data_IF_543414180583
#
_entry.id   IF_543414180583
#
_cell.length_a   1.000
_cell.length_b   1.000
_cell.length_c   1.000
_cell.angle_alpha   90.00
_cell.angle_beta   90.00
_cell.angle_gamma   90.00
#
_symmetry.space_group_name_H-M   'P 1'
#
loop_
_entity.id
_entity.type
_entity.pdbx_description
1 polymer ?
#
# COMPACT_ATOMS: atom_id res chain seq x y z
N UNK A 1 19.05 -4.86 -1.16
CA UNK A 1 18.44 -4.94 0.25
C UNK A 1 16.87 -3.74 -0.05
N UNK A 2 16.57 -4.04 -1.30
CA UNK A 2 14.94 -3.23 -2.31
C UNK A 2 13.88 -4.03 -1.57
N UNK A 3 13.62 -5.61 -1.74
CA UNK A 3 12.80 -6.33 -0.98
C UNK A 3 12.28 -5.67 0.50
N UNK A 4 13.64 -6.03 1.41
CA UNK A 4 13.40 -5.78 2.72
C UNK A 4 12.59 -4.18 3.18
N UNK A 5 13.28 -3.14 2.19
CA UNK A 5 12.66 -1.59 1.86
C UNK A 5 11.09 -1.69 2.11
N UNK A 6 10.84 -2.65 1.13
CA UNK A 6 9.34 -2.66 -0.08
C UNK A 6 8.45 -2.89 1.76
N UNK A 7 8.91 -4.17 2.21
CA UNK A 7 8.03 -4.78 3.32
C UNK A 7 8.15 -4.08 4.54
N UNK A 8 9.34 -3.46 4.54
CA UNK A 8 8.95 -2.09 5.75
C UNK A 8 8.21 -1.19 5.30
N UNK A 9 7.87 -1.02 4.42
CA UNK A 9 6.49 -0.02 3.63
C UNK A 9 7.13 1.21 2.80
N UNK A 10 8.45 1.14 2.73
CA UNK A 10 8.90 2.02 1.53
C UNK A 10 8.56 1.38 -0.04
N UNK A 11 7.24 1.82 -0.23
CA UNK A 11 6.54 1.63 -1.63
C UNK A 11 5.39 2.77 -1.96
N UNK A 12 5.20 3.16 -2.63
CA UNK A 12 4.11 4.01 -3.64
C UNK A 12 3.96 4.32 -5.17
N UNK A 13 3.13 4.50 -5.83
CA UNK A 13 2.74 4.69 -7.04
C UNK A 13 3.03 5.89 -7.66
N UNK A 14 3.91 5.64 -8.59
CA UNK A 14 3.69 6.85 -9.86
C UNK A 14 2.94 6.61 -11.59
N UNK A 15 2.03 7.71 -11.28
CA UNK A 15 1.63 7.68 -12.52
C UNK A 15 2.18 8.62 -13.91
N UNK A 16 2.64 7.92 -14.66
CA UNK A 16 2.75 8.77 -15.87
C UNK A 16 1.41 9.19 -16.12
N UNK A 17 1.60 10.34 -17.46
CA UNK A 17 0.24 10.93 -18.03
C UNK A 17 1.10 11.26 -19.57
N UNK A 18 0.41 11.32 -20.42
CA UNK A 18 0.43 11.77 -21.86
C UNK A 18 0.47 12.85 -21.31
N UNK A 19 1.31 13.42 -22.43
CA UNK A 19 1.22 15.43 -22.52
C UNK A 19 -0.49 16.05 -22.44
N UNK A 20 -0.68 16.52 -21.83
CA UNK A 20 -2.19 17.40 -22.31
C UNK A 20 -3.29 16.96 -20.98
N UNK A 21 -2.75 15.80 -20.67
CA UNK A 21 -3.55 14.65 -19.72
C UNK A 21 -3.67 15.49 -18.23
N UNK A 22 -3.11 15.99 -17.75
CA UNK A 22 -3.32 16.68 -16.48
C UNK A 22 -3.48 18.04 -16.67
N UNK A 23 -4.91 18.52 -15.90
CA UNK A 23 -5.21 19.84 -15.74
C UNK A 23 -3.69 20.75 -15.21
N UNK A 24 -3.57 21.66 -16.07
CA UNK A 24 -2.90 22.90 -15.83
C UNK A 24 -3.09 23.12 -14.08
N UNK A 25 -2.08 22.72 -13.41
CA UNK A 25 -1.99 23.45 -12.09
C UNK A 25 -2.81 25.06 -11.76
N UNK A 26 -3.55 25.18 -11.27
CA UNK A 26 -3.70 26.87 -10.87
C UNK A 26 -2.62 26.86 -9.69
N UNK A 27 -1.64 28.58 -9.98
CA UNK A 27 -1.13 29.16 -9.36
C UNK A 27 -1.56 29.01 -7.76
N UNK A 28 -3.00 29.02 -7.61
CA UNK A 28 -3.20 29.08 -6.09
C UNK A 28 -3.36 27.92 -5.54
N UNK A 29 -3.17 27.01 -6.12
CA UNK A 29 -3.71 25.19 -5.44
C UNK A 29 -2.80 24.20 -6.27
N UNK A 30 -1.35 24.05 -6.33
CA UNK A 30 -0.73 23.59 -6.97
C UNK A 30 -0.80 21.84 -7.01
N UNK A 31 -1.64 21.77 -5.59
CA UNK A 31 -1.39 20.16 -5.10
C UNK A 31 -2.52 19.35 -6.31
N UNK A 32 -3.40 19.92 -6.90
CA UNK A 32 -3.92 19.26 -7.51
C UNK A 32 -3.90 19.53 -9.26
N UNK A 33 -2.89 17.94 -9.25
CA UNK A 33 -2.66 17.74 -10.81
C UNK A 33 -3.62 16.30 -10.95
N UNK A 34 -5.02 17.32 -11.27
CA UNK A 34 -6.02 16.09 -11.12
C UNK A 34 -6.42 16.25 -12.68
N UNK A 35 -6.50 14.67 -13.74
CA UNK A 35 -6.96 14.26 -14.69
C UNK A 35 -7.82 14.77 -15.77
N UNK A 36 -7.89 15.24 -16.55
CA UNK A 36 -9.76 15.65 -17.28
C UNK A 36 -10.46 14.77 -17.78
N UNK A 37 -10.18 13.76 -17.95
CA UNK A 37 -10.59 12.76 -18.54
C UNK A 37 -11.68 11.66 -17.68
N UNK A 38 -11.00 11.56 -16.41
CA UNK A 38 -12.17 11.08 -15.43
C UNK A 38 -12.68 12.07 -14.39
N UNK A 39 -13.60 11.75 -13.21
CA UNK A 39 -13.71 12.33 -12.09
C UNK A 39 -12.74 11.67 -10.84
N UNK A 40 -12.29 10.89 -10.94
CA UNK A 40 -11.95 10.26 -9.99
C UNK A 40 -10.77 9.27 -10.13
N UNK A 41 -9.66 9.47 -9.20
CA UNK A 41 -8.65 8.42 -9.54
C UNK A 41 -8.41 7.66 -8.17
N UNK A 42 -8.19 6.26 -8.38
CA UNK A 42 -8.32 4.91 -6.72
C UNK A 42 -6.86 4.66 -7.19
N UNK A 43 -6.06 4.55 -5.96
CA UNK A 43 -4.71 3.78 -6.21
C UNK A 43 -4.64 2.70 -4.89
N UNK A 44 -4.93 1.57 -5.86
CA UNK A 44 -5.13 0.17 -5.44
C UNK A 44 -3.40 -0.70 -5.37
N UNK A 45 -2.39 -0.77 -3.82
CA UNK A 45 -1.49 -1.85 -4.36
C UNK A 45 -1.78 -3.09 -2.85
N UNK A 46 -2.30 -4.32 -4.01
CA UNK A 46 -2.09 -5.59 -3.41
C UNK A 46 -0.93 -6.04 -3.13
N UNK A 47 -0.96 -6.33 -1.92
CA UNK A 47 -0.14 -7.24 -1.17
C UNK A 47 0.52 -7.79 0.10
N UNK A 48 0.74 -8.97 -0.10
CA UNK A 48 1.30 -9.98 1.04
C UNK A 48 2.33 -8.79 1.79
N UNK A 49 1.95 -8.51 2.65
CA UNK A 49 3.73 -7.59 3.64
C UNK A 49 3.92 -8.46 4.56
N UNK A 50 5.05 -8.74 4.15
CA UNK A 50 5.52 -9.77 4.77
C UNK A 50 6.61 -9.41 5.94
N UNK A 51 5.45 -9.30 7.35
CA UNK A 51 6.73 -8.28 8.23
C UNK A 51 7.90 -9.01 8.87
N UNK A 52 8.09 -10.10 8.44
CA UNK A 52 9.35 -11.18 8.77
C UNK A 52 10.25 -10.66 8.42
N UNK A 53 10.56 -10.08 7.08
CA UNK A 53 11.30 -9.66 5.98
C UNK A 53 11.60 -7.99 6.28
N UNK A 54 10.80 -7.19 6.99
CA UNK A 54 10.76 -5.70 7.54
C UNK A 54 11.92 -5.22 8.48
N UNK A 55 12.59 -4.18 8.50
CA UNK A 55 13.33 -3.72 8.53
C UNK A 55 13.34 -3.36 10.15
N UNK A 56 11.68 -3.84 10.72
CA UNK A 56 11.27 -3.44 12.05
C UNK A 56 11.54 -4.49 13.20
N UNK A 57 11.60 -5.95 12.12
CA UNK A 57 10.67 -7.16 12.90
C UNK A 57 11.57 -6.98 14.52
N UNK A 58 12.38 -7.17 14.69
CA UNK A 58 13.05 -6.97 16.08
C UNK A 58 12.21 -6.37 17.17
N UNK A 59 12.47 -4.81 16.48
CA UNK A 59 11.17 -3.90 17.75
C UNK A 59 9.92 -4.25 17.78
N UNK A 60 9.76 -4.48 16.77
CA UNK A 60 7.99 -5.29 16.96
C UNK A 60 7.95 -6.26 17.84
N UNK A 61 8.90 -6.75 17.59
CA UNK A 61 8.91 -7.92 18.54
C UNK A 61 8.41 -8.04 19.95
N UNK A 62 9.67 -7.10 20.23
CA UNK A 62 9.90 -6.22 21.52
C UNK A 62 8.53 -5.61 22.31
N UNK A 63 8.09 -5.04 21.52
CA UNK A 63 6.83 -3.95 21.51
C UNK A 63 5.41 -4.91 21.89
N UNK A 64 5.86 -5.79 21.15
CA UNK A 64 4.09 -6.30 21.19
C UNK A 64 3.96 -7.58 22.07
N UNK A 65 5.18 -8.49 21.94
CA UNK A 65 4.67 -10.04 22.71
C UNK A 65 6.21 -9.89 24.28
N UNK A 66 5.59 -10.84 24.92
CA UNK A 66 6.98 -10.84 25.51
C UNK A 66 7.86 -11.71 25.60
N UNK A 67 9.19 -10.57 25.37
CA UNK A 67 10.42 -11.26 24.48
C UNK A 67 10.90 -12.59 24.47
N UNK A 68 10.82 -13.32 25.73
CA UNK A 68 11.38 -14.11 26.40
C UNK A 68 10.59 -15.69 25.88
N UNK A 69 9.63 -15.52 25.08
CA UNK A 69 8.64 -16.58 24.76
C UNK A 69 8.55 -16.42 23.16
N UNK A 70 9.31 -15.82 22.46
CA UNK A 70 8.54 -15.98 21.02
C UNK A 70 9.88 -16.63 20.27
N UNK A 71 9.38 -17.58 19.43
CA UNK A 71 10.45 -18.44 18.23
C UNK A 71 10.31 -17.68 17.01
N UNK A 72 11.30 -17.09 15.99
CA UNK A 72 11.16 -16.20 15.09
C UNK A 72 10.70 -17.16 14.17
N UNK A 73 11.61 -19.07 14.07
CA UNK A 73 11.14 -19.45 13.38
C UNK A 73 9.72 -20.56 13.20
N UNK A 74 9.45 -20.33 14.32
CA UNK A 74 7.53 -20.83 14.41
C UNK A 74 7.09 -20.25 13.03
N UNK A 75 6.47 -21.45 12.00
CA UNK A 75 5.72 -21.70 11.27
C UNK A 75 4.08 -20.13 11.82
N UNK A 76 3.90 -20.40 12.88
CA UNK A 76 2.74 -19.94 13.24
C UNK A 76 3.08 -18.42 13.60
N UNK A 77 3.90 -18.10 14.17
CA UNK A 77 4.71 -16.99 14.22
C UNK A 77 4.65 -15.78 12.83
N UNK A 78 5.84 -16.98 11.84
CA UNK A 78 5.74 -16.25 10.78
C UNK A 78 4.68 -16.10 9.45
N UNK A 79 3.23 -17.09 9.70
CA UNK A 79 2.49 -16.79 8.97
C UNK A 79 1.52 -15.40 9.81
N UNK A 80 1.17 -15.54 10.91
CA UNK A 80 1.01 -14.44 11.88
C UNK A 80 1.32 -12.66 11.53
N UNK A 81 2.53 -12.80 10.77
CA UNK A 81 3.06 -11.61 10.15
C UNK A 81 2.89 -11.16 8.93
N UNK A 82 2.18 -12.36 8.23
CA UNK A 82 1.96 -12.25 6.45
C UNK A 82 0.44 -11.76 6.43
N UNK A 83 0.67 -9.67 6.60
CA UNK A 83 -0.05 -9.23 6.34
C UNK A 83 -1.58 -9.12 4.74
N UNK A 84 -1.93 -9.70 4.66
CA UNK A 84 -2.75 -9.34 3.43
C UNK A 84 -3.64 -8.63 3.10
N UNK A 85 -3.41 -7.15 2.52
CA UNK A 85 -3.80 -6.28 2.56
C UNK A 85 -4.27 -5.86 1.08
N UNK A 86 -4.77 -4.85 1.12
CA UNK A 86 -4.92 -3.75 0.10
C UNK A 86 -4.34 -2.10 0.72
N UNK A 87 -3.65 -1.67 -0.01
CA UNK A 87 -2.64 -0.51 0.86
C UNK A 87 -2.73 -0.74 2.40
N UNK A 88 -1.75 -1.75 2.39
CA UNK A 88 -1.91 -1.83 4.27
C UNK A 88 -3.35 -2.07 5.05
N UNK A 89 -4.48 -1.85 4.12
CA UNK A 89 -5.69 -2.31 5.05
C UNK A 89 -6.08 -3.94 4.83
N UNK A 90 -6.80 -4.39 6.24
CA UNK A 90 -7.13 -5.94 5.83
C UNK A 90 -8.20 -5.74 6.36
N UNK A 91 -9.01 -7.08 6.22
CA UNK A 91 -10.49 -7.53 6.77
C UNK A 91 -11.76 -6.51 6.39
N UNK A 92 -11.57 -5.43 4.85
CA UNK A 92 -12.41 -5.26 4.72
C UNK A 92 -12.73 -3.62 5.65
N UNK A 93 -11.49 -3.04 6.39
CA UNK A 93 -11.25 -1.70 6.78
C UNK A 93 -10.64 -0.92 5.61
N UNK A 94 -10.57 -0.59 4.73
CA UNK A 94 -9.76 0.16 3.99
C UNK A 94 -10.89 1.51 3.70
N UNK A 95 -10.66 2.63 4.22
CA UNK A 95 -11.22 3.67 4.05
C UNK A 95 -11.28 4.56 3.08
N UNK A 96 -12.38 5.34 2.20
CA UNK A 96 -12.58 6.09 1.14
C UNK A 96 -12.40 5.61 -0.12
N UNK A 97 -12.70 4.49 -0.31
CA UNK A 97 -13.76 4.20 -1.37
C UNK A 97 -15.06 4.64 -1.63
N UNK A 98 -15.51 5.44 -2.31
CA UNK A 98 -16.83 5.66 -2.34
C UNK A 98 -16.85 6.48 -3.72
N UNK A 99 -17.51 6.06 -4.91
CA UNK A 99 -17.79 6.43 -6.39
C UNK A 99 -19.26 7.02 -6.48
N UNK A 100 -19.32 7.58 -7.11
CA UNK A 100 -20.70 8.66 -7.49
C UNK A 100 -20.77 7.46 -8.97
N UNK A 101 -22.59 7.36 -8.75
CA UNK A 101 -22.82 6.98 -10.25
C UNK A 101 -23.03 7.33 -11.37
N UNK A 102 -22.47 6.52 -12.54
CA UNK A 102 -22.26 6.90 -13.74
C UNK A 102 -21.05 8.21 -13.48
N UNK A 103 -20.19 8.03 -13.06
CA UNK A 103 -18.95 9.03 -12.91
C UNK A 103 -17.99 8.42 -13.67
N UNK A 104 -17.13 9.05 -14.72
CA UNK A 104 -15.70 7.86 -14.73
C UNK A 104 -14.85 7.63 -13.48
N UNK A 105 -14.04 6.79 -13.51
CA UNK A 105 -13.17 6.42 -12.67
C UNK A 105 -11.96 5.96 -12.98
N UNK A 106 -10.97 5.74 -12.56
CA UNK A 106 -9.83 5.39 -13.25
C UNK A 106 -9.26 4.76 -11.97
N UNK A 107 -8.82 2.76 -12.14
CA UNK A 107 -8.07 2.58 -10.97
C UNK A 107 -7.17 2.03 -11.55
N UNK A 108 -5.98 2.33 -10.96
CA UNK A 108 -4.42 2.05 -10.96
C UNK A 108 -4.50 1.21 -9.88
N UNK A 109 -4.07 -0.23 -10.24
CA UNK A 109 -3.79 -1.12 -9.23
C UNK A 109 -2.28 -1.54 -9.89
N UNK A 110 -1.67 -1.78 -8.79
CA UNK A 110 -0.53 -2.59 -8.44
C UNK A 110 -0.77 -3.99 -7.48
N UNK A 111 0.46 -4.74 -8.11
CA UNK A 111 0.80 -6.30 -7.33
C UNK A 111 2.39 -5.70 -7.05
N UNK A 112 2.76 -6.52 -5.40
CA UNK A 112 3.71 -6.22 -5.37
C UNK A 112 4.09 -7.64 -3.95
N UNK A 113 5.03 -7.97 -4.08
CA UNK A 113 5.26 -9.34 -3.25
C UNK A 113 6.27 -10.83 -4.18
N UNK A 114 6.04 -11.68 -3.40
CA UNK A 114 6.52 -13.07 -3.88
C UNK A 114 5.62 -14.06 -3.92
N UNK A 115 5.90 -15.05 -4.73
CA UNK A 115 4.80 -16.26 -4.98
C UNK A 115 4.97 -16.57 -3.36
N UNK A 116 2.74 -17.11 -2.94
CA UNK A 116 2.88 -17.30 -1.48
C UNK A 116 2.60 -19.17 -1.93
#
# INVERSE_FOLDING_TARGET
NTARDTYSGLCGPLITCKEGTLRKSNKNNPEESVRYDVDQDFYLLFTVVDENQSWYIDDNVKLCTDPGGVDVNDPGFRESNMMHSINGYMYGNLPGLKICQHRAVAWHMAGLGNEV
#
